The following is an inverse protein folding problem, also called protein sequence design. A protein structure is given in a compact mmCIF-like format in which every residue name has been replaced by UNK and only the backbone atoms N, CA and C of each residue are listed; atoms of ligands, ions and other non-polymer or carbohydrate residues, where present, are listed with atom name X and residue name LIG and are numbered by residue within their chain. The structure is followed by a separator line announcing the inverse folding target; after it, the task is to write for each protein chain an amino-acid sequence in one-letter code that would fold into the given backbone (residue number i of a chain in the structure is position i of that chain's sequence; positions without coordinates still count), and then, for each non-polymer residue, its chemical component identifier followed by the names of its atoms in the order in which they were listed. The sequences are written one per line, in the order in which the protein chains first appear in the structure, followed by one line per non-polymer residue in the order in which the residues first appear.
data_IF_356182856738
#
_entry.id   IF_356182856738
#
_cell.length_a   1.000
_cell.length_b   1.000
_cell.length_c   1.000
_cell.angle_alpha   90.00
_cell.angle_beta   90.00
_cell.angle_gamma   90.00
#
_symmetry.space_group_name_H-M   'P 1'
#
loop_
_entity.id
_entity.type
_entity.pdbx_description
1 polymer ?
#
# COMPACT_ATOMS: atom_id res chain seq x y z
N UNK A 1 -8.32 -4.76 11.87
CA UNK A 1 -7.48 -3.56 11.25
C UNK A 1 -8.54 -2.07 10.91
N UNK A 2 -9.65 -2.68 10.94
CA UNK A 2 -10.55 -1.11 10.53
C UNK A 2 -10.59 -0.19 11.82
N UNK A 3 -10.70 -0.41 13.08
CA UNK A 3 -10.87 0.18 13.94
C UNK A 3 -9.33 1.05 14.58
N UNK A 4 -8.36 0.95 13.94
CA UNK A 4 -6.57 1.71 13.86
C UNK A 4 -6.76 2.71 12.82
N UNK A 5 -7.60 2.76 11.77
CA UNK A 5 -7.75 3.47 10.84
C UNK A 5 -8.57 4.39 10.70
N UNK A 6 -9.61 4.16 11.34
CA UNK A 6 -10.49 5.52 11.94
C UNK A 6 -10.44 6.09 12.73
N UNK A 7 -9.48 6.57 13.63
CA UNK A 7 -8.66 7.63 14.49
C UNK A 7 -7.87 8.45 13.65
N UNK A 8 -7.42 8.35 12.53
CA UNK A 8 -6.68 9.28 11.89
C UNK A 8 -7.35 10.08 10.53
N UNK A 9 -7.10 10.88 10.64
CA UNK A 9 -7.43 11.38 8.57
C UNK A 9 -6.91 13.27 8.34
N UNK A 10 -6.62 13.09 7.34
CA UNK A 10 -6.44 14.49 6.95
C UNK A 10 -6.98 15.86 7.22
N UNK A 11 -6.03 17.10 7.69
CA UNK A 11 -6.10 17.74 8.19
C UNK A 11 -7.56 18.65 8.19
N UNK A 12 -7.95 18.81 7.05
CA UNK A 12 -8.98 18.80 6.16
C UNK A 12 -10.58 18.32 5.84
N UNK A 13 -10.39 16.86 6.58
CA UNK A 13 -11.93 16.20 6.75
C UNK A 13 -12.13 15.65 7.92
N UNK A 14 -13.33 15.57 8.20
CA UNK A 14 -13.80 15.17 9.67
C UNK A 14 -13.98 13.73 9.65
N UNK A 15 -14.22 12.83 8.41
CA UNK A 15 -14.95 11.55 8.08
C UNK A 15 -13.66 10.71 8.26
N UNK A 16 -13.74 9.62 8.57
CA UNK A 16 -12.94 8.84 8.51
C UNK A 16 -12.20 8.16 7.23
N UNK A 17 -11.13 7.94 6.55
CA UNK A 17 -10.53 7.43 5.42
C UNK A 17 -11.34 6.28 5.02
N UNK A 18 -11.97 6.06 3.37
CA UNK A 18 -12.25 5.00 3.03
C UNK A 18 -11.26 4.10 2.63
N UNK A 19 -11.28 2.87 3.50
CA UNK A 19 -9.98 1.58 3.06
C UNK A 19 -9.78 0.74 2.12
N UNK A 20 -9.15 0.85 0.81
CA UNK A 20 -8.97 -0.55 -0.30
C UNK A 20 -8.37 -1.22 0.06
N UNK A 21 -8.11 -2.73 -0.41
CA UNK A 21 -7.92 -3.65 -0.18
C UNK A 21 -7.36 -4.09 -1.52
N UNK A 22 -6.67 -3.69 -2.38
CA UNK A 22 -6.00 -3.85 -3.45
C UNK A 22 -6.19 -5.05 -4.22
N UNK A 23 -5.24 -6.26 -3.48
CA UNK A 23 -5.39 -7.73 -3.67
C UNK A 23 -6.66 -8.41 -3.88
N UNK A 24 -7.88 -7.44 -3.35
CA UNK A 24 -9.20 -7.84 -3.90
C UNK A 24 -9.65 -7.61 -5.37
N UNK A 25 -8.71 -6.76 -5.83
CA UNK A 25 -9.27 -5.96 -7.16
C UNK A 25 -8.32 -7.47 -8.49
N UNK A 26 -7.30 -7.90 -7.83
CA UNK A 26 -6.85 -8.76 -8.85
C UNK A 26 -7.99 -9.65 -9.68
N UNK A 27 -7.79 -9.49 -10.97
CA UNK A 27 -8.16 -10.39 -12.03
C UNK A 27 -8.10 -12.05 -11.55
N UNK A 28 -9.50 -12.91 -11.69
CA UNK A 28 -9.13 -14.37 -11.51
C UNK A 28 -7.84 -14.94 -12.06
N UNK A 29 -7.23 -15.02 -12.82
CA UNK A 29 -6.09 -15.13 -13.57
C UNK A 29 -4.57 -14.90 -12.60
N UNK A 30 -4.65 -13.60 -12.53
CA UNK A 30 -3.76 -13.56 -11.02
C UNK A 30 -3.93 -13.80 -9.91
N UNK A 31 -5.09 -14.17 -9.55
CA UNK A 31 -5.26 -15.05 -8.38
C UNK A 31 -4.69 -16.28 -8.68
N UNK A 32 -5.07 -16.77 -9.52
CA UNK A 32 -4.49 -18.40 -9.84
C UNK A 32 -2.98 -18.87 -10.06
N UNK A 33 -2.26 -17.25 -10.37
CA UNK A 33 -1.30 -17.58 -10.56
C UNK A 33 -0.33 -17.68 -8.94
N UNK A 34 -0.92 -16.31 -8.68
CA UNK A 34 -0.42 -16.46 -6.87
C UNK A 34 -0.55 -17.59 -6.37
N UNK A 35 -1.94 -17.95 -6.08
CA UNK A 35 -2.19 -19.29 -5.72
C UNK A 35 -1.96 -20.88 -5.93
N UNK A 36 -1.20 -20.61 -7.26
CA UNK A 36 0.19 -21.65 -7.99
C UNK A 36 1.41 -21.22 -7.49
N UNK A 37 1.69 -20.32 -6.66
CA UNK A 37 2.92 -19.66 -6.22
C UNK A 37 3.90 -18.97 -7.62
N UNK A 38 3.07 -18.82 -9.11
CA UNK A 38 3.81 -18.09 -10.06
C UNK A 38 4.00 -16.82 -9.62
N UNK A 39 5.10 -16.29 -9.47
CA UNK A 39 5.20 -14.61 -10.13
C UNK A 39 4.57 -13.87 -11.22
N UNK A 40 3.80 -12.42 -11.04
CA UNK A 40 3.26 -12.11 -11.68
C UNK A 40 4.00 -11.31 -12.49
N UNK A 41 4.19 -10.99 -13.59
CA UNK A 41 4.75 -9.75 -14.40
C UNK A 41 4.33 -8.27 -14.83
N UNK A 42 4.97 -7.83 -15.52
CA UNK A 42 4.31 -6.44 -15.90
C UNK A 42 3.46 -6.53 -16.01
N UNK A 43 2.83 -7.92 -17.16
CA UNK A 43 1.31 -7.46 -18.28
C UNK A 43 0.36 -8.25 -17.16
N UNK A 44 0.77 -8.63 -16.38
CA UNK A 44 -0.41 -8.98 -15.62
C UNK A 44 -0.75 -8.00 -14.36
N UNK A 45 -0.27 -7.32 -14.33
CA UNK A 45 -0.07 -6.42 -13.18
C UNK A 45 -1.02 -4.56 -13.40
N UNK A 46 -0.84 -4.86 -15.26
CA UNK A 46 -0.90 -3.54 -15.54
C UNK A 46 -2.33 -3.67 -15.17
N UNK A 47 -3.17 -4.33 -15.79
CA UNK A 47 -4.95 -4.46 -15.34
C UNK A 47 -5.17 -4.10 -14.20
N UNK A 48 -4.63 -4.88 -13.73
CA UNK A 48 -4.62 -4.90 -12.09
C UNK A 48 -4.65 -3.65 -11.31
N UNK A 49 -3.48 -2.67 -11.67
CA UNK A 49 -3.30 -1.47 -11.48
C UNK A 49 -4.20 -0.63 -12.11
N UNK A 50 -4.85 -0.69 -13.14
CA UNK A 50 -5.92 0.53 -13.78
C UNK A 50 -7.26 0.21 -13.03
N UNK A 51 -7.50 -1.08 -12.29
CA UNK A 51 -8.56 -1.82 -11.38
C UNK A 51 -8.41 -0.69 -10.56
N UNK A 52 -7.26 -0.89 -9.39
CA UNK A 52 -6.92 0.35 -8.24
C UNK A 52 -7.16 1.43 -8.73
N UNK A 53 -6.34 2.24 -9.66
CA UNK A 53 -6.86 3.31 -9.79
C UNK A 53 -8.53 3.88 -9.93
N UNK A 54 -8.85 3.07 -10.86
CA UNK A 54 -10.55 3.17 -11.03
C UNK A 54 -11.27 3.44 -9.37
N UNK A 55 -10.70 2.24 -8.97
CA UNK A 55 -11.33 2.23 -7.61
C UNK A 55 -11.00 3.44 -6.62
N UNK A 56 -9.79 3.89 -6.52
CA UNK A 56 -9.38 5.17 -6.30
C UNK A 56 -9.97 6.63 -6.42
N UNK A 57 -10.76 6.53 -7.64
CA UNK A 57 -10.92 7.72 -8.20
C UNK A 57 -12.50 7.55 -7.64
N UNK A 58 -13.15 6.66 -7.84
CA UNK A 58 -14.46 6.04 -7.31
C UNK A 58 -14.80 6.73 -5.89
N UNK A 59 -14.29 5.81 -4.56
CA UNK A 59 -13.87 6.21 -3.72
C UNK A 59 -13.41 8.05 -3.28
N UNK A 60 -12.76 8.54 -4.24
CA UNK A 60 -12.88 9.89 -3.90
C UNK A 60 -13.39 10.50 -4.29
N UNK A 61 -14.51 10.01 -5.44
CA UNK A 61 -15.95 10.95 -5.52
C UNK A 61 -16.98 11.18 -4.50
N UNK A 62 -16.93 11.20 -3.57
CA UNK A 62 -17.42 11.18 -1.98
C UNK A 62 -16.66 12.46 -1.66
N UNK A 63 -15.67 12.56 -1.74
CA UNK A 63 -14.85 13.60 -0.95
C UNK A 63 -14.60 13.05 0.00
N UNK A 64 -14.20 11.76 0.55
CA UNK A 64 -13.75 11.07 1.44
C UNK A 64 -12.08 11.10 1.46
N UNK A 65 -10.86 10.72 2.37
CA UNK A 65 -9.84 10.69 2.16
C UNK A 65 -9.75 9.10 1.68
N UNK A 66 -8.63 8.64 1.02
CA UNK A 66 -8.55 7.04 0.62
C UNK A 66 -7.28 6.71 1.10
N UNK A 67 -7.32 5.54 1.89
CA UNK A 67 -5.91 4.67 1.95
C UNK A 67 -5.96 3.41 1.21
N UNK A 68 -5.30 2.83 0.64
CA UNK A 68 -4.94 2.00 -0.22
C UNK A 68 -4.17 0.94 0.33
N UNK A 69 -3.90 -0.11 0.41
CA UNK A 69 -3.12 -1.25 0.58
C UNK A 69 -2.63 -2.11 -0.87
N UNK A 70 -1.21 -1.54 -1.61
CA UNK A 70 -0.94 -1.84 -2.47
C UNK A 70 0.34 -2.06 -2.67
N UNK A 71 0.83 -3.06 -3.51
CA UNK A 71 2.13 -3.20 -3.01
C UNK A 71 3.27 -2.26 -4.00
N UNK A 72 2.87 -1.94 -4.46
CA UNK A 72 3.11 -0.73 -5.95
C UNK A 72 4.54 -0.97 -5.92
N UNK A 73 5.48 -2.03 -6.19
CA UNK A 73 6.54 -2.01 -6.19
C UNK A 73 8.10 -1.65 -6.52
N UNK A 74 7.36 -1.35 -7.97
CA UNK A 74 8.01 -0.62 -8.89
C UNK A 74 8.01 0.47 -9.23
N UNK A 75 9.20 1.50 -9.80
CA UNK A 75 8.26 2.94 -10.12
C UNK A 75 7.47 3.22 -11.34
N UNK A 76 7.33 2.15 -11.48
CA UNK A 76 6.62 2.19 -13.46
C UNK A 76 5.08 1.84 -12.91
N UNK A 77 5.01 1.30 -12.16
CA UNK A 77 3.46 0.93 -11.11
C UNK A 77 2.78 2.32 -10.50
N UNK A 78 3.94 2.97 -9.44
CA UNK A 78 3.79 4.21 -9.14
C UNK A 78 3.22 4.89 -9.97
N UNK A 79 4.14 5.46 -11.07
CA UNK A 79 3.66 6.35 -12.16
C UNK A 79 2.38 6.21 -12.67
N UNK A 80 2.37 4.72 -12.62
CA UNK A 80 1.03 4.46 -13.49
C UNK A 80 -0.44 4.64 -12.91
N UNK A 81 -0.25 4.21 -11.35
CA UNK A 81 -1.30 4.44 -10.94
C UNK A 81 -1.54 6.02 -10.79
N UNK A 82 -0.69 7.13 -10.05
CA UNK A 82 -0.55 8.36 -10.57
C UNK A 82 -1.08 9.09 -11.75
N UNK A 83 -0.74 8.43 -13.01
CA UNK A 83 -1.45 8.81 -13.96
C UNK A 83 -2.78 8.97 -14.24
N UNK A 84 -2.72 7.07 -14.14
CA UNK A 84 -4.33 6.95 -14.31
C UNK A 84 -5.42 7.83 -12.90
N UNK A 85 -4.91 8.27 -11.83
CA UNK A 85 -5.69 8.55 -10.64
C UNK A 85 -6.40 9.73 -11.30
N UNK A 86 -5.52 10.93 -11.93
CA UNK A 86 -5.60 12.20 -12.18
C UNK A 86 -7.28 12.92 -12.25
N UNK A 87 -7.48 13.94 -11.44
CA UNK A 87 -6.27 14.71 -11.13
C UNK A 87 -6.01 14.80 -9.42
N UNK A 88 -6.68 13.17 -9.02
CA UNK A 88 -5.88 12.95 -7.23
C UNK A 88 -4.62 13.09 -7.23
N UNK A 89 -4.04 13.49 -6.19
CA UNK A 89 -2.77 13.70 -5.72
C UNK A 89 -2.95 12.41 -4.90
N UNK A 90 -1.58 11.55 -5.71
CA UNK A 90 -1.08 10.62 -4.85
C UNK A 90 -0.12 10.30 -3.71
N UNK A 91 0.10 10.07 -2.64
CA UNK A 91 1.18 9.68 -1.80
C UNK A 91 1.39 7.87 -1.35
N UNK A 92 2.57 7.79 -2.04
CA UNK A 92 2.69 6.10 -1.38
C UNK A 92 3.73 6.46 -0.43
N UNK A 93 3.06 5.17 0.44
CA UNK A 93 4.16 5.47 1.96
C UNK A 93 4.79 4.30 1.66
N UNK A 94 5.86 4.12 1.89
CA UNK A 94 7.21 2.81 1.69
C UNK A 94 7.29 2.66 3.59
N UNK A 95 6.85 1.68 3.61
CA UNK A 95 6.78 0.96 4.97
C UNK A 95 8.34 0.06 4.94
N UNK A 96 9.47 0.64 5.43
CA UNK A 96 10.46 0.31 5.23
C UNK A 96 11.25 -0.78 6.14
N UNK A 97 11.14 -2.18 6.06
CA UNK A 97 10.77 -3.19 7.12
C UNK A 97 12.23 -4.29 6.60
N UNK A 98 12.89 -3.85 7.53
CA UNK A 98 14.41 -4.73 7.22
C UNK A 98 13.83 -6.50 6.90
N UNK A 99 14.47 -7.56 6.15
CA UNK A 99 14.04 -8.63 5.66
C UNK A 99 13.72 -9.38 6.72
N UNK A 100 14.79 -9.58 7.79
CA UNK A 100 14.90 -10.36 8.84
C UNK A 100 13.28 -10.22 9.27
N UNK A 101 12.67 -8.91 9.80
CA UNK A 101 11.83 -8.40 10.73
C UNK A 101 10.49 -9.27 9.79
N UNK A 102 10.78 -8.99 8.41
CA UNK A 102 9.44 -9.43 7.42
C UNK A 102 9.72 -10.86 7.89
N UNK A 103 10.17 -11.35 7.96
CA UNK A 103 10.65 -13.15 7.83
C UNK A 103 9.82 -13.45 9.33
N UNK A 104 10.26 -13.00 10.10
CA UNK A 104 9.82 -13.64 11.46
C UNK A 104 7.93 -13.17 11.54
N UNK A 105 7.85 -11.77 11.36
CA UNK A 105 6.10 -11.34 11.62
C UNK A 105 5.48 -12.51 10.18
N UNK A 106 6.35 -13.07 9.18
CA UNK A 106 5.71 -14.06 8.31
C UNK A 106 5.50 -15.52 9.15
N UNK A 107 6.33 -15.18 9.61
CA UNK A 107 6.70 -17.03 10.39
C UNK A 107 5.94 -16.84 11.53
N UNK A 108 5.56 -16.00 12.27
CA UNK A 108 4.43 -15.61 13.23
C UNK A 108 3.11 -16.00 12.85
N UNK A 109 3.08 -15.96 12.03
CA UNK A 109 1.29 -15.70 11.25
C UNK A 109 0.75 -17.15 10.93
N UNK A 110 0.64 -18.39 11.53
CA UNK A 110 0.41 -19.52 11.68
C UNK A 110 -0.40 -19.88 10.80
N UNK A 111 -1.34 -19.03 10.26
CA UNK A 111 -2.50 -19.97 9.65
C UNK A 111 -2.31 -19.00 8.09
N UNK A 112 -1.64 -18.30 7.74
CA UNK A 112 -1.53 -18.07 6.32
C UNK A 112 -0.24 -17.77 5.82
N UNK A 113 0.53 -18.31 5.49
CA UNK A 113 2.04 -18.49 5.17
C UNK A 113 1.91 -18.34 3.69
N UNK A 114 2.19 -16.83 3.38
CA UNK A 114 3.18 -16.64 2.40
C UNK A 114 4.09 -17.39 1.85
N UNK A 115 4.30 -18.27 0.82
CA UNK A 115 5.35 -19.35 1.25
C UNK A 115 6.86 -18.28 0.96
N UNK A 116 7.81 -18.93 1.43
CA UNK A 116 8.85 -17.57 1.48
C UNK A 116 9.69 -17.26 0.27
N UNK A 117 9.52 -18.05 -0.24
CA UNK A 117 9.73 -17.72 -1.99
C UNK A 117 8.81 -16.51 -2.69
N UNK A 118 7.48 -16.34 -2.50
CA UNK A 118 7.01 -14.91 -2.81
C UNK A 118 7.78 -13.84 -1.84
N UNK A 119 8.08 -13.77 -0.44
CA UNK A 119 8.76 -12.72 0.10
C UNK A 119 9.78 -12.52 -0.94
N UNK A 120 10.39 -13.26 -1.13
CA UNK A 120 11.71 -13.11 -2.03
C UNK A 120 11.85 -12.58 -3.38
N UNK A 121 10.77 -12.92 -3.89
CA UNK A 121 10.47 -12.14 -5.19
C UNK A 121 9.68 -11.12 -5.45
N UNK A 122 9.22 -10.28 -3.84
CA UNK A 122 8.63 -9.30 -3.91
C UNK A 122 9.56 -8.57 -3.84
N UNK A 123 10.81 -8.77 -2.65
CA UNK A 123 11.90 -7.92 -2.50
C UNK A 123 12.59 -7.89 -3.56
N UNK A 124 13.02 -9.00 -4.25
CA UNK A 124 13.58 -8.62 -5.94
C UNK A 124 12.77 -7.74 -6.59
N UNK A 125 11.88 -7.71 -6.65
CA UNK A 125 10.93 -6.70 -7.28
C UNK A 125 10.76 -5.48 -7.07
N UNK A 126 10.93 -5.25 -6.19
CA UNK A 126 10.76 -3.82 -5.17
C UNK A 126 11.90 -2.90 -5.49
N UNK A 127 11.64 -1.73 -6.12
CA UNK A 127 12.61 -0.70 -6.73
C UNK A 127 12.01 0.53 -5.61
N UNK A 128 13.08 0.55 -4.33
CA UNK A 128 12.88 1.49 -3.29
C UNK A 128 12.63 2.87 -3.64
N UNK A 129 11.32 3.29 -3.00
CA UNK A 129 10.82 4.89 -3.55
C UNK A 129 11.75 5.84 -3.08
N UNK A 130 11.98 6.55 -4.05
CA UNK A 130 13.18 8.06 -3.41
C UNK A 130 12.43 9.15 -4.04
N UNK A 131 11.96 9.86 -3.12
CA UNK A 131 11.64 11.19 -3.48
C UNK A 131 12.25 12.57 -4.34
N UNK A 132 13.20 12.30 -4.59
CA UNK A 132 13.98 13.43 -4.88
C UNK A 132 13.83 12.84 -6.86
N UNK A 133 13.46 11.77 -7.21
CA UNK A 133 13.62 10.65 -8.24
C UNK A 133 12.01 10.72 -9.01
N UNK A 134 11.00 10.66 -8.77
CA UNK A 134 9.82 10.13 -8.72
C UNK A 134 9.12 11.53 -8.53
N UNK A 135 8.83 11.74 -9.98
CA UNK A 135 7.79 13.35 -9.85
C UNK A 135 6.33 12.74 -10.52
N UNK A 136 5.10 13.45 -10.21
CA UNK A 136 3.83 13.70 -10.41
C UNK A 136 3.28 12.99 -9.09
N UNK A 137 3.51 12.62 -8.37
CA UNK A 137 3.16 11.75 -6.74
C UNK A 137 4.19 12.53 -5.79
N UNK A 138 3.46 12.22 -4.68
CA UNK A 138 4.98 12.22 -3.45
C UNK A 138 4.72 11.15 -2.55
N UNK A 139 5.83 10.76 -2.33
CA UNK A 139 6.41 9.47 -1.74
C UNK A 139 6.94 9.78 -0.19
N UNK A 140 6.52 9.11 0.59
CA UNK A 140 6.99 9.24 1.95
C UNK A 140 7.88 7.61 2.44
N UNK A 141 8.53 7.72 3.41
CA UNK A 141 8.87 6.16 3.73
C UNK A 141 9.20 6.07 5.23
N UNK A 142 8.65 5.15 5.62
CA UNK A 142 8.61 5.20 7.50
C UNK A 142 9.42 3.70 7.74
N UNK A 143 10.67 3.94 8.30
CA UNK A 143 11.15 2.84 9.30
C UNK A 143 9.99 2.15 10.00
N UNK A 144 10.17 0.65 9.58
CA UNK A 144 9.20 -0.08 10.63
C UNK A 144 10.45 -0.68 11.51
N UNK A 145 10.43 -0.31 12.67
CA UNK A 145 11.38 -1.01 14.06
C UNK A 145 10.79 -2.45 14.58
N UNK A 146 11.50 -3.12 14.98
CA UNK A 146 10.93 -5.09 15.05
C UNK A 146 9.63 -4.73 16.26
N UNK A 147 9.72 -3.71 17.39
CA UNK A 147 8.76 -3.87 18.66
C UNK A 147 7.63 -2.77 17.86
N UNK A 148 7.75 -1.69 16.79
CA UNK A 148 6.93 -1.29 16.43
C UNK A 148 5.06 -2.19 15.93
N UNK A 149 4.13 -1.62 17.10
CA UNK A 149 2.81 -2.87 16.62
C UNK A 149 2.28 -1.78 15.59
N UNK A 150 1.05 -2.46 15.13
CA UNK A 150 0.52 -1.86 13.64
C UNK A 150 -0.44 -0.33 14.03
N UNK A 151 -0.37 -0.19 15.63
CA UNK A 151 -0.77 1.22 16.70
C UNK A 151 -0.12 2.12 15.72
N UNK A 152 1.53 2.05 16.35
CA UNK A 152 2.21 2.39 15.76
C UNK A 152 2.95 2.43 14.60
N UNK A 153 2.72 1.91 14.08
CA UNK A 153 3.12 2.09 12.20
C UNK A 153 2.06 2.86 11.72
N UNK A 154 0.86 2.67 12.26
CA UNK A 154 -0.07 3.99 11.43
C UNK A 154 -0.15 5.18 11.98
N UNK A 155 0.28 5.01 13.39
CA UNK A 155 0.93 7.10 14.03
C UNK A 155 2.13 7.29 13.34
N UNK A 156 3.36 6.45 13.05
CA UNK A 156 4.47 6.66 12.32
C UNK A 156 3.87 7.41 10.77
N UNK A 157 3.07 6.61 10.16
CA UNK A 157 2.38 6.92 8.91
C UNK A 157 1.90 8.26 8.69
N UNK A 158 0.62 8.52 9.78
CA UNK A 158 0.12 9.38 9.50
C UNK A 158 0.84 10.81 9.67
N UNK A 159 2.12 10.86 10.89
CA UNK A 159 2.80 11.90 10.94
C UNK A 159 3.84 11.74 9.40
N UNK A 160 4.62 11.17 8.49
CA UNK A 160 4.97 11.39 7.71
C UNK A 160 4.00 12.12 6.42
N UNK A 161 2.81 11.67 6.27
CA UNK A 161 2.20 12.06 5.54
C UNK A 161 1.36 13.29 6.29
N UNK A 162 1.42 14.07 7.66
CA UNK A 162 0.98 15.49 7.83
C UNK A 162 -0.35 14.93 8.21
N UNK A 163 -1.24 14.07 8.78
CA UNK A 163 -2.60 13.71 9.15
C UNK A 163 -2.05 13.93 10.43
N UNK A 164 -3.31 13.88 10.74
CA UNK A 164 -3.88 14.41 12.78
C UNK A 164 -4.78 13.67 13.28
N UNK A 165 -4.44 13.25 14.35
CA UNK A 165 -5.30 11.83 15.07
C UNK A 165 -6.58 12.73 15.76
N UNK A 166 -7.91 12.40 15.40
CA UNK A 166 -8.69 12.99 16.15
C UNK A 166 -8.69 12.51 17.61
N UNK A 167 -8.30 13.30 18.85
CA UNK A 167 -8.67 13.19 20.48
C UNK A 167 -10.02 13.17 20.21
N UNK A 168 -11.07 12.50 20.88
CA UNK A 168 -12.42 12.22 21.36
C UNK A 168 -12.04 12.79 23.03
#
# INVERSE_FOLDING_TARGET
MAHLVSSWHPPFSPSPAISIESDDLHPPTNVAKVQSGTPLNDADRMPWLDAVAAAIVRARSTGDAVVVACSALRRIYRAHLAGCATPIELCFVYLDVPKRELQARLEKRAEHCMPARLLTSQLATLEVPDANAETGYRVASVLVAPDMGPGDVAAAVANAIGWVRVVE
#
